data_IF_870294099719
#
_entry.id   IF_870294099719
#
_cell.length_a   1.000
_cell.length_b   1.000
_cell.length_c   1.000
_cell.angle_alpha   90.00
_cell.angle_beta   90.00
_cell.angle_gamma   90.00
#
_symmetry.space_group_name_H-M   'P 1'
#
loop_
_entity.id
_entity.type
_entity.pdbx_description
1 polymer ?
#
# COMPACT_ATOMS: atom_id res chain seq x y z
N UNK A 1 -17.77 -14.53 6.65
CA UNK A 1 -17.33 -13.28 7.80
C UNK A 1 -17.50 -13.69 9.21
N UNK A 2 -17.14 -13.24 10.36
CA UNK A 2 -17.79 -13.32 11.19
C UNK A 2 -16.81 -13.55 12.10
N UNK A 3 -16.40 -14.42 12.95
CA UNK A 3 -15.52 -14.83 14.05
C UNK A 3 -14.18 -14.45 13.58
N UNK A 4 -13.97 -14.89 12.84
CA UNK A 4 -12.34 -15.29 12.32
C UNK A 4 -11.72 -13.83 11.59
N UNK A 5 -12.73 -12.65 11.50
CA UNK A 5 -12.48 -11.18 11.22
C UNK A 5 -11.70 -10.85 12.56
N UNK A 6 -12.18 -11.30 13.99
CA UNK A 6 -11.94 -10.35 14.93
C UNK A 6 -10.92 -11.09 15.95
N UNK A 7 -9.79 -10.28 16.20
CA UNK A 7 -8.30 -10.53 16.48
C UNK A 7 -8.46 -9.91 17.90
N UNK A 8 -7.49 -10.51 18.95
CA UNK A 8 -7.55 -10.61 20.41
C UNK A 8 -6.07 -10.09 20.43
N UNK A 9 -5.93 -9.11 21.46
CA UNK A 9 -4.99 -8.61 21.80
C UNK A 9 -5.12 -8.31 23.83
N UNK A 10 -4.26 -9.28 24.33
CA UNK A 10 -4.47 -9.61 25.56
C UNK A 10 -5.98 -9.72 26.34
N UNK A 11 -6.41 -8.54 26.57
CA UNK A 11 -8.12 -8.72 26.85
C UNK A 11 -9.47 -7.51 26.51
N UNK A 12 -8.49 -7.74 24.94
CA UNK A 12 -8.63 -6.71 24.15
C UNK A 12 -9.28 -7.50 22.91
N UNK A 13 -10.51 -7.05 22.34
CA UNK A 13 -10.75 -7.61 20.45
C UNK A 13 -11.09 -6.42 19.90
N UNK A 14 -10.21 -6.49 18.45
CA UNK A 14 -10.15 -5.47 17.62
C UNK A 14 -10.47 -6.43 16.36
N UNK A 15 -10.59 -5.05 15.12
CA UNK A 15 -11.52 -5.60 13.72
C UNK A 15 -10.72 -4.10 13.39
N UNK A 16 -9.35 -3.84 13.31
CA UNK A 16 -9.26 -2.59 12.44
C UNK A 16 -8.62 -2.66 11.43
N UNK A 17 -9.07 -2.33 10.00
CA UNK A 17 -8.75 -2.34 9.00
C UNK A 17 -9.02 -1.14 8.36
N UNK A 18 -8.37 -1.31 6.72
CA UNK A 18 -7.83 -0.07 6.46
C UNK A 18 -7.28 -0.21 4.77
N UNK A 19 -8.14 0.33 4.10
CA UNK A 19 -7.68 0.47 2.51
C UNK A 19 -6.78 1.73 2.14
N UNK A 20 -5.20 1.62 2.11
CA UNK A 20 -4.41 2.15 1.90
C UNK A 20 -3.51 2.05 0.92
N UNK A 21 -3.47 3.82 -0.01
CA UNK A 21 -3.18 3.95 -1.07
C UNK A 21 -1.89 4.71 -0.91
N UNK A 22 -0.55 4.60 -1.61
CA UNK A 22 0.64 5.60 -1.65
C UNK A 22 1.37 5.14 -2.84
N UNK A 23 1.95 6.02 -3.35
CA UNK A 23 2.70 6.24 -4.53
C UNK A 23 4.37 6.56 -4.25
N UNK A 24 5.13 6.21 -5.17
CA UNK A 24 6.65 6.80 -5.84
C UNK A 24 6.03 8.33 -6.20
N UNK A 25 7.21 9.04 -6.02
CA UNK A 25 7.22 10.36 -5.98
C UNK A 25 7.16 10.95 -7.10
N UNK A 26 6.04 11.54 -7.97
CA UNK A 26 5.88 12.14 -8.89
C UNK A 26 4.60 11.19 -9.56
N UNK A 27 4.41 10.42 -9.00
CA UNK A 27 3.79 9.09 -9.41
C UNK A 27 4.34 8.11 -10.58
N UNK A 28 5.80 8.11 -10.21
CA UNK A 28 7.03 7.56 -11.64
C UNK A 28 6.59 6.57 -11.50
N UNK A 29 6.50 6.03 -12.46
CA UNK A 29 6.35 4.33 -13.23
C UNK A 29 7.49 3.44 -12.86
N UNK A 30 7.35 2.93 -11.54
CA UNK A 30 8.16 2.52 -11.81
C UNK A 30 8.52 0.99 -11.42
N UNK A 31 7.05 0.22 -11.03
CA UNK A 31 7.03 -1.05 -10.47
C UNK A 31 6.53 -2.08 -11.94
N UNK A 32 7.67 -2.60 -12.82
CA UNK A 32 7.71 -3.15 -13.43
C UNK A 32 8.47 -4.81 -12.98
N UNK A 33 7.82 -5.69 -13.61
CA UNK A 33 8.79 -7.11 -13.22
C UNK A 33 9.17 -7.58 -12.34
N UNK A 34 10.65 -7.21 -12.15
CA UNK A 34 11.23 -7.54 -11.16
C UNK A 34 11.44 -6.29 -9.87
N UNK A 35 11.02 -5.25 -10.17
CA UNK A 35 10.83 -3.99 -9.18
C UNK A 35 9.36 -4.19 -8.19
N UNK A 36 8.13 -4.76 -9.27
CA UNK A 36 7.46 -5.01 -8.49
C UNK A 36 7.08 -6.58 -7.90
N UNK A 37 8.09 -7.11 -8.37
CA UNK A 37 8.09 -8.44 -7.29
C UNK A 37 8.78 -8.28 -5.80
N UNK A 38 9.65 -7.61 -6.24
CA UNK A 38 10.38 -7.56 -5.25
C UNK A 38 9.79 -6.20 -4.06
N UNK A 39 9.47 -5.62 -4.43
CA UNK A 39 8.37 -4.06 -3.71
C UNK A 39 7.47 -5.14 -2.88
N UNK A 40 6.65 -6.06 -4.21
CA UNK A 40 6.08 -6.58 -2.94
C UNK A 40 6.30 -7.51 -1.85
N UNK A 41 7.54 -8.00 -1.84
CA UNK A 41 8.03 -8.82 -0.80
C UNK A 41 8.30 -8.19 0.16
N UNK A 42 9.08 -6.97 -0.02
CA UNK A 42 9.34 -5.92 0.50
C UNK A 42 8.87 -5.32 1.72
N UNK A 43 7.39 -5.15 1.13
CA UNK A 43 6.22 -4.66 2.00
C UNK A 43 5.47 -6.03 3.08
N UNK A 44 5.78 -7.04 2.26
CA UNK A 44 4.91 -7.79 2.91
C UNK A 44 5.96 -8.44 4.28
N UNK A 45 7.12 -8.29 4.17
CA UNK A 45 8.75 -8.75 4.93
C UNK A 45 7.43 -7.51 6.02
N UNK A 46 7.84 -5.99 5.84
CA UNK A 46 7.56 -5.29 6.47
C UNK A 46 6.35 -5.27 7.13
N UNK A 47 5.36 -5.54 6.69
CA UNK A 47 4.08 -6.02 7.61
C UNK A 47 3.89 -6.90 9.07
N UNK A 48 5.07 -8.19 8.32
CA UNK A 48 5.34 -8.87 9.46
C UNK A 48 5.78 -9.02 10.34
N UNK A 49 6.74 -8.00 10.19
CA UNK A 49 7.79 -7.78 11.40
C UNK A 49 7.12 -6.20 11.90
N UNK A 50 5.46 -5.67 11.90
CA UNK A 50 5.28 -5.00 12.67
C UNK A 50 3.55 -5.71 13.17
N UNK A 51 3.17 -7.21 12.96
CA UNK A 51 2.57 -7.73 12.93
C UNK A 51 1.12 -7.39 12.51
N UNK A 52 1.32 -6.37 10.73
CA UNK A 52 0.01 -5.94 10.57
C UNK A 52 0.05 -7.01 9.53
N UNK A 53 -1.07 -7.40 9.05
CA UNK A 53 -1.79 -8.67 8.70
C UNK A 53 -2.07 -8.09 7.14
N UNK A 54 -1.72 -8.38 5.94
CA UNK A 54 -2.21 -8.15 5.01
C UNK A 54 -3.08 -8.89 4.05
N UNK A 55 -4.64 -8.08 4.29
CA UNK A 55 -5.56 -9.14 3.38
C UNK A 55 -5.25 -9.07 1.66
N UNK A 56 -5.29 -8.12 0.82
CA UNK A 56 -5.22 -7.78 -0.25
C UNK A 56 -3.52 -6.96 -0.06
N UNK A 57 -3.45 -7.20 -1.43
CA UNK A 57 -2.56 -5.81 -2.01
C UNK A 57 -2.27 -6.02 -3.81
N UNK A 58 -1.82 -4.87 -4.41
CA UNK A 58 -2.10 -4.79 -5.54
C UNK A 58 -0.74 -3.80 -5.77
N UNK A 59 0.43 -4.05 -6.73
CA UNK A 59 1.63 -2.72 -6.86
C UNK A 59 1.14 -2.99 -8.10
N UNK A 60 0.30 -1.90 -9.09
CA UNK A 60 0.50 -0.61 -9.94
C UNK A 60 1.88 -0.55 -10.34
N UNK A 61 1.99 0.14 -11.59
CA UNK A 61 3.23 0.91 -11.77
C UNK A 61 3.43 1.78 -11.33
N UNK A 62 2.21 2.49 -10.84
CA UNK A 62 3.15 3.80 -10.70
C UNK A 62 2.28 4.23 -8.56
N UNK A 63 1.36 3.35 -8.12
CA UNK A 63 1.18 3.53 -6.89
C UNK A 63 0.82 1.85 -6.22
N UNK A 64 0.27 1.99 -5.36
CA UNK A 64 -0.03 0.34 -4.30
C UNK A 64 -1.06 0.84 -3.54
N UNK A 65 -1.71 -0.35 -3.73
CA UNK A 65 -2.92 0.02 -2.59
C UNK A 65 -2.95 -1.86 -1.94
N UNK A 66 -3.31 -1.61 -0.58
CA UNK A 66 -3.12 -2.45 0.51
C UNK A 66 -4.07 -2.59 1.37
N UNK A 67 -5.00 -3.59 1.58
CA UNK A 67 -5.84 -3.62 2.60
C UNK A 67 -5.01 -4.57 3.61
N UNK A 68 -5.07 -3.78 4.75
CA UNK A 68 -4.30 -4.80 6.15
C UNK A 68 -5.13 -4.62 7.34
N UNK A 69 -4.70 -5.30 8.02
CA UNK A 69 -5.41 -5.01 9.25
C UNK A 69 -4.03 -4.41 10.17
N UNK A 70 -4.48 -3.73 11.12
CA UNK A 70 -3.43 -2.58 11.51
C UNK A 70 -3.57 -3.00 13.46
N UNK A 71 -3.11 -3.70 13.82
CA UNK A 71 -3.11 -3.44 15.50
C UNK A 71 -3.23 -2.14 16.57
N UNK A 72 -4.61 -1.97 17.24
CA UNK A 72 -4.94 -0.61 17.39
C UNK A 72 -3.57 -0.42 18.07
N UNK A 73 -2.57 -0.92 18.98
CA UNK A 73 -1.53 -0.43 19.64
C UNK A 73 -0.62 0.73 18.43
N UNK A 74 -0.73 0.27 17.17
CA UNK A 74 -0.16 1.41 16.12
C UNK A 74 -0.92 2.25 15.55
N UNK A 75 -0.78 3.38 15.25
CA UNK A 75 -1.40 4.14 14.76
C UNK A 75 -1.16 4.13 13.21
N UNK A 76 -1.94 4.37 12.11
CA UNK A 76 -1.70 3.84 11.04
C UNK A 76 -0.95 5.25 10.53
N UNK A 77 -0.97 6.29 10.95
CA UNK A 77 0.59 6.92 10.55
C UNK A 77 1.77 6.91 11.15
N UNK A 78 1.98 6.35 12.24
CA UNK A 78 3.10 5.53 12.60
C UNK A 78 3.55 4.68 11.81
N UNK A 79 2.87 3.39 11.39
CA UNK A 79 3.21 2.44 10.88
C UNK A 79 3.45 2.78 9.13
N UNK A 80 2.74 3.93 8.71
CA UNK A 80 3.27 4.66 7.17
C UNK A 80 4.24 5.03 7.08
N UNK A 81 4.96 5.72 8.41
CA UNK A 81 5.97 6.32 8.51
C UNK A 81 7.42 5.01 8.50
N UNK A 82 7.00 4.20 9.00
CA UNK A 82 7.84 2.83 9.45
C UNK A 82 7.83 2.25 7.63
N UNK A 83 6.72 2.03 7.53
CA UNK A 83 6.75 0.95 6.02
C UNK A 83 7.42 1.86 4.52
N UNK A 84 7.09 3.30 4.58
CA UNK A 84 7.62 4.39 3.48
C UNK A 84 9.11 4.77 3.82
N UNK A 85 9.42 4.91 5.02
CA UNK A 85 10.68 4.86 5.55
C UNK A 85 11.85 2.94 4.65
N UNK A 86 11.38 2.16 5.83
CA UNK A 86 12.03 1.31 5.27
C UNK A 86 12.32 0.46 4.06
N UNK A 87 11.08 0.39 3.68
CA UNK A 87 11.14 0.10 2.15
C UNK A 87 11.88 0.79 0.96
N UNK A 88 11.74 2.18 1.58
CA UNK A 88 12.52 2.97 0.70
C UNK A 88 14.11 3.00 0.59
N UNK A 89 14.62 2.66 1.40
CA UNK A 89 16.12 2.82 2.34
C UNK A 89 16.11 0.47 1.86
N UNK A 90 15.41 -0.32 1.90
CA UNK A 90 15.45 -1.18 1.08
C UNK A 90 15.00 -1.25 -0.52
N UNK A 91 14.74 -0.54 -1.05
CA UNK A 91 14.50 -0.22 -2.45
C UNK A 91 15.78 0.05 -3.02
N UNK A 92 16.51 0.95 -2.61
CA UNK A 92 17.58 1.88 -3.12
C UNK A 92 18.83 0.40 -2.83
N UNK A 93 18.97 -0.35 -1.58
CA UNK A 93 19.47 -1.05 -1.63
C UNK A 93 19.79 -2.04 -2.93
N UNK A 94 18.37 -2.41 -3.08
CA UNK A 94 18.47 -3.80 -4.02
C UNK A 94 18.31 -3.02 -5.74
N UNK A 95 18.02 -1.45 -5.77
CA UNK A 95 18.17 -1.25 -7.04
C UNK A 95 18.83 0.11 -7.22
N UNK A 96 20.00 0.39 -6.86
CA UNK A 96 20.93 1.81 -6.29
C UNK A 96 20.60 2.45 -7.61
N UNK A 97 19.96 1.82 -9.01
CA UNK A 97 19.62 3.22 -10.34
C UNK A 97 18.60 3.99 -9.19
N UNK A 98 17.93 3.37 -8.16
CA UNK A 98 16.52 4.83 -8.23
C UNK A 98 17.08 5.82 -7.24
N UNK A 99 18.54 5.61 -6.83
CA UNK A 99 19.03 6.99 -6.20
C UNK A 99 19.22 8.02 -7.05
N UNK A 100 19.59 7.61 -8.35
CA UNK A 100 19.82 8.63 -8.95
C UNK A 100 18.48 9.37 -10.03
N UNK A 101 17.50 8.73 -9.84
CA UNK A 101 16.38 9.18 -10.08
C UNK A 101 15.82 10.04 -9.50
N UNK A 102 15.49 10.23 -8.10
CA UNK A 102 14.83 10.73 -6.81
C UNK A 102 16.05 11.25 -6.54
N UNK A 103 16.25 12.26 -6.32
CA UNK A 103 18.06 13.33 -5.73
C UNK A 103 17.79 13.09 -4.74
N UNK A 104 16.21 13.62 -3.74
CA UNK A 104 16.33 13.32 -2.21
C UNK A 104 15.68 12.03 -2.04
N UNK A 105 16.36 11.62 -0.93
CA UNK A 105 16.45 10.25 -0.50
C UNK A 105 14.86 9.55 -0.25
N UNK A 106 13.96 10.75 -0.92
CA UNK A 106 12.81 10.38 -0.53
C UNK A 106 12.39 9.81 -1.97
N UNK A 107 11.67 8.30 -1.42
CA UNK A 107 11.23 7.83 -3.18
C UNK A 107 9.81 7.40 -3.19
N UNK A 108 9.13 7.82 -1.98
CA UNK A 108 7.29 7.82 -2.25
C UNK A 108 7.21 9.27 -1.95
N UNK A 109 6.02 9.69 -2.40
CA UNK A 109 5.28 11.11 -2.30
C UNK A 109 4.92 10.95 -0.41
N UNK A 110 4.88 12.45 -0.65
CA UNK A 110 4.29 12.69 0.85
C UNK A 110 3.04 12.40 1.13
N UNK A 111 2.75 12.01 2.24
CA UNK A 111 1.52 11.67 2.59
C UNK A 111 0.87 10.09 1.77
N UNK A 112 -0.47 9.80 1.89
CA UNK A 112 -0.82 8.72 1.56
C UNK A 112 -2.61 8.76 1.66
N UNK A 113 -3.58 7.99 1.04
CA UNK A 113 -4.72 7.24 0.86
C UNK A 113 -5.22 6.91 2.17
N UNK A 114 -6.12 7.26 3.08
CA UNK A 114 -6.73 5.86 4.00
C UNK A 114 -8.26 6.42 4.15
N UNK A 115 -8.62 4.85 4.46
CA UNK A 115 -9.93 5.11 4.60
C UNK A 115 -10.08 3.55 5.68
N UNK A 116 -10.98 3.74 6.50
CA UNK A 116 -11.20 2.66 7.29
C UNK A 116 -12.30 1.60 6.43
N UNK A 117 -12.12 0.43 6.84
CA UNK A 117 -13.26 -0.64 5.81
C UNK A 117 -13.76 -1.77 7.06
N UNK A 118 -15.13 -1.91 6.97
CA UNK A 118 -16.05 -2.53 7.97
C UNK A 118 -15.79 -4.12 7.38
N UNK A 119 -17.17 -4.62 7.80
CA UNK A 119 -17.04 -6.24 7.66
C UNK A 119 -17.53 -6.57 5.97
N UNK A 120 -17.62 -5.57 5.28
CA UNK A 120 -17.57 -6.10 3.95
C UNK A 120 -15.90 -6.33 3.03
N UNK A 121 -15.18 -6.79 3.70
CA UNK A 121 -13.83 -6.91 3.26
C UNK A 121 -13.51 -7.16 1.97
N UNK A 122 -13.91 -8.67 1.64
CA UNK A 122 -14.01 -9.33 0.49
C UNK A 122 -14.24 -8.38 -0.93
N UNK A 123 -15.45 -7.34 -0.74
CA UNK A 123 -15.57 -6.76 -1.67
C UNK A 123 -14.89 -5.36 -1.81
N UNK A 124 -14.22 -4.67 -0.82
CA UNK A 124 -12.82 -4.21 -1.19
C UNK A 124 -11.48 -4.66 -1.61
N UNK A 125 -11.67 -6.17 -1.45
CA UNK A 125 -10.66 -6.65 -2.22
C UNK A 125 -10.50 -6.91 -3.40
N UNK A 126 -11.57 -7.46 -3.73
CA UNK A 126 -12.47 -7.21 -5.35
C UNK A 126 -12.63 -6.07 -5.55
N UNK A 127 -12.12 -4.95 -5.27
CA UNK A 127 -12.30 -3.53 -5.71
C UNK A 127 -10.50 -3.43 -5.93
N UNK A 128 -10.04 -3.50 -5.03
CA UNK A 128 -8.43 -3.47 -5.24
C UNK A 128 -7.71 -4.27 -6.49
N UNK A 129 -8.52 -5.70 -6.76
CA UNK A 129 -8.19 -6.70 -7.78
C UNK A 129 -8.86 -5.61 -9.52
N UNK A 130 -9.78 -5.40 -9.16
CA UNK A 130 -10.70 -4.69 -10.49
C UNK A 130 -9.97 -3.33 -10.88
N UNK A 131 -9.04 -2.85 -9.78
CA UNK A 131 -8.41 -1.32 -9.51
C UNK A 131 -7.28 -1.34 -10.18
N UNK A 132 -7.15 -2.65 -10.69
CA UNK A 132 -5.25 -2.88 -11.60
C UNK A 132 -5.84 -2.99 -13.08
N UNK A 133 -7.02 -3.59 -13.56
CA UNK A 133 -7.37 -3.66 -14.54
C UNK A 133 -8.26 -2.23 -14.93
N UNK A 134 -8.72 -1.24 -14.21
CA UNK A 134 -9.24 -0.36 -15.00
C UNK A 134 -7.68 0.87 -15.12
N UNK A 135 -7.17 0.41 -14.49
CA UNK A 135 -5.49 1.03 -14.76
C UNK A 135 -5.57 1.33 -15.65
N UNK A 136 -5.00 -0.38 -16.11
CA UNK A 136 -4.24 -0.57 -17.42
C UNK A 136 -5.49 -0.13 -18.57
N UNK A 137 -6.70 -0.29 -18.68
CA UNK A 137 -7.67 0.50 -19.44
C UNK A 137 -7.41 2.05 -19.62
N UNK A 138 -7.45 2.32 -17.94
CA UNK A 138 -7.49 4.02 -18.19
C UNK A 138 -6.11 4.91 -18.71
N UNK A 139 -5.44 4.22 -18.58
CA UNK A 139 -4.17 4.78 -19.10
C UNK A 139 -4.33 5.45 -20.35
N UNK A 140 -5.07 4.30 -21.28
CA UNK A 140 -5.26 4.81 -22.49
C UNK A 140 -6.74 5.63 -22.71
N UNK A 141 -7.39 6.02 -22.29
CA UNK A 141 -8.43 6.81 -22.21
C UNK A 141 -8.02 7.93 -21.24
N UNK A 142 -7.69 8.77 -20.41
CA UNK A 142 -7.71 9.89 -19.89
C UNK A 142 -6.41 9.37 -18.69
N UNK A 143 -5.78 10.17 -18.25
CA UNK A 143 -5.04 10.42 -16.89
C UNK A 143 -5.91 11.10 -16.22
N UNK A 144 -7.56 11.34 -16.00
CA UNK A 144 -8.06 11.39 -14.86
C UNK A 144 -7.65 10.76 -13.49
N UNK A 145 -7.79 9.49 -13.89
CA UNK A 145 -7.39 8.95 -12.67
C UNK A 145 -8.45 8.43 -11.89
N UNK A 146 -9.06 7.02 -11.77
CA UNK A 146 -10.20 7.21 -10.55
C UNK A 146 -9.90 6.68 -9.57
N UNK A 147 -8.92 6.32 -9.07
CA UNK A 147 -8.47 5.99 -7.31
C UNK A 147 -8.66 7.23 -6.55
N UNK A 148 -8.60 6.81 -5.73
CA UNK A 148 -8.54 8.08 -4.37
C UNK A 148 -7.56 8.87 -4.17
N UNK A 149 -6.63 8.34 -4.82
CA UNK A 149 -5.18 9.26 -4.61
C UNK A 149 -5.27 9.96 -5.41
N UNK A 150 -6.28 10.26 -6.62
CA UNK A 150 -5.63 11.12 -8.17
C UNK A 150 -6.91 12.35 -7.38
N UNK A 151 -7.99 12.15 -6.59
CA UNK A 151 -8.74 13.05 -5.99
C UNK A 151 -8.23 14.27 -5.12
N UNK A 152 -7.23 13.50 -4.18
CA UNK A 152 -6.66 14.36 -3.35
C UNK A 152 -5.42 15.43 -3.61
N UNK A 153 -5.18 15.61 -4.81
CA UNK A 153 -4.33 16.47 -5.12
C UNK A 153 -4.82 18.10 -5.45
#
# INVERSE_FOLDING_TARGET
MGLNDIHSLSHTKWNCKYHIVFAPKYRRKVFYQNKKVEVGKILRQLCDWKGVNIIEAEVCPDHIHMLVEIPPKISVSSFMGYLKGKSSTMLYEQFGELKYKYRSREFWCKGYYVDTVGKNTSRIAEYIKNQLKEDELGEQLTMTGMGPYKSKR
#
